data_IF_222571316496
#
_entry.id   IF_222571316496
#
_cell.length_a   1.000
_cell.length_b   1.000
_cell.length_c   1.000
_cell.angle_alpha   90.00
_cell.angle_beta   90.00
_cell.angle_gamma   90.00
#
_symmetry.space_group_name_H-M   'P 1'
#
loop_
_entity.id
_entity.type
_entity.pdbx_description
1 polymer ?
#
# COMPACT_ATOMS: atom_id res chain seq x y z
N UNK A 1 -8.71 4.76 -22.53
CA UNK A 1 -7.95 5.06 -22.48
C UNK A 1 -6.63 4.08 -21.40
N UNK A 2 -6.37 2.70 -22.38
CA UNK A 2 -5.58 1.53 -21.78
C UNK A 2 -4.32 1.75 -22.52
N UNK A 3 -4.44 2.23 -23.73
CA UNK A 3 -3.56 2.73 -24.38
C UNK A 3 -2.33 3.69 -24.04
N UNK A 4 -2.89 4.55 -22.97
CA UNK A 4 -1.95 5.48 -22.19
C UNK A 4 -1.53 5.22 -21.26
N UNK A 5 -1.43 3.84 -20.42
CA UNK A 5 -0.87 3.60 -19.26
C UNK A 5 0.33 3.75 -19.08
N UNK A 6 0.57 4.70 -18.01
CA UNK A 6 2.01 5.27 -16.57
C UNK A 6 3.03 4.03 -16.90
N UNK A 7 3.89 3.62 -17.23
CA UNK A 7 4.87 2.61 -17.06
C UNK A 7 6.30 3.59 -16.90
N UNK A 8 6.35 4.06 -15.51
CA UNK A 8 7.32 4.52 -14.88
C UNK A 8 8.75 3.84 -14.45
N UNK A 9 8.39 2.32 -14.20
CA UNK A 9 9.51 1.57 -13.96
C UNK A 9 9.07 0.31 -14.06
N UNK A 10 10.21 -0.80 -14.55
CA UNK A 10 9.28 -2.27 -14.03
C UNK A 10 10.27 -2.87 -12.97
N UNK A 11 9.54 -3.71 -12.67
CA UNK A 11 9.93 -5.07 -11.73
C UNK A 11 9.64 -5.76 -12.01
N UNK A 12 10.14 -7.11 -12.11
CA UNK A 12 9.78 -8.33 -12.35
C UNK A 12 8.52 -8.92 -13.48
N UNK A 13 8.90 -7.96 -14.55
CA UNK A 13 7.17 -7.48 -15.44
C UNK A 13 6.26 -6.98 -15.85
N UNK A 14 6.00 -6.42 -14.09
CA UNK A 14 5.04 -5.48 -13.44
C UNK A 14 5.37 -4.13 -13.87
N UNK A 15 4.73 -3.41 -13.95
CA UNK A 15 5.02 -1.73 -14.46
C UNK A 15 4.42 -1.40 -13.17
N UNK A 16 4.83 0.05 -12.88
CA UNK A 16 4.44 0.90 -11.10
C UNK A 16 5.07 2.48 -12.23
N UNK A 17 4.09 3.47 -11.33
CA UNK A 17 4.28 4.50 -11.61
C UNK A 17 3.81 5.55 -10.23
N UNK A 18 4.64 6.40 -9.87
CA UNK A 18 4.33 6.75 -8.74
C UNK A 18 3.21 8.68 -9.08
N UNK A 19 2.44 8.58 -8.64
CA UNK A 19 1.45 9.80 -8.47
C UNK A 19 1.71 10.87 -8.96
N UNK A 20 2.97 11.54 -7.86
CA UNK A 20 3.40 12.87 -8.17
C UNK A 20 4.22 12.71 -9.38
N UNK A 21 4.21 11.89 -10.14
CA UNK A 21 5.43 12.33 -11.24
C UNK A 21 4.06 12.64 -12.67
N UNK A 22 2.85 12.18 -12.44
CA UNK A 22 1.96 12.47 -13.11
C UNK A 22 1.23 13.33 -13.13
N UNK A 23 0.77 14.29 -14.51
CA UNK A 23 0.59 15.96 -14.68
C UNK A 23 -0.86 16.21 -13.44
N UNK A 24 -1.72 14.86 -13.74
CA UNK A 24 -3.03 15.14 -13.15
C UNK A 24 -2.58 14.62 -11.62
N UNK A 25 -1.79 14.27 -10.62
CA UNK A 25 -1.86 13.93 -9.65
C UNK A 25 -0.42 14.19 -9.08
N UNK A 26 0.18 15.15 -9.77
CA UNK A 26 1.95 15.89 -9.02
C UNK A 26 1.57 16.64 -7.92
N UNK A 27 0.37 17.40 -7.67
CA UNK A 27 -0.30 18.31 -6.58
C UNK A 27 -1.47 17.33 -5.48
N UNK A 28 -2.01 16.39 -6.84
CA UNK A 28 -3.29 15.56 -5.68
C UNK A 28 -2.70 15.23 -4.08
N UNK A 29 -3.57 14.80 -3.45
CA UNK A 29 -3.32 13.47 -2.40
C UNK A 29 -4.70 13.19 -2.01
N UNK A 30 -4.82 11.60 -2.17
CA UNK A 30 -5.90 11.20 -2.06
C UNK A 30 -6.48 10.32 -0.81
N UNK A 31 -7.21 9.86 -0.65
CA UNK A 31 -7.84 9.10 0.55
C UNK A 31 -7.63 7.83 0.22
N UNK A 32 -7.65 6.38 1.05
CA UNK A 32 -6.92 5.77 0.20
C UNK A 32 -7.87 5.16 -0.65
N UNK A 33 -8.82 5.41 -0.60
CA UNK A 33 -10.06 4.06 -1.51
C UNK A 33 -10.01 5.17 -2.81
N UNK A 34 -9.95 6.69 -2.99
CA UNK A 34 -9.57 7.26 -3.82
C UNK A 34 -8.54 6.95 -4.60
N UNK A 35 -7.59 6.97 -4.17
CA UNK A 35 -5.79 6.42 -4.41
C UNK A 35 -6.25 4.84 -5.03
N UNK A 36 -6.29 4.37 -4.51
CA UNK A 36 -6.79 2.46 -5.15
C UNK A 36 -7.81 2.75 -6.38
N UNK A 37 -8.85 3.52 -6.65
CA UNK A 37 -9.68 4.13 -7.89
C UNK A 37 -8.81 4.82 -9.17
N UNK A 38 -7.76 5.56 -8.70
CA UNK A 38 -7.20 6.09 -9.43
C UNK A 38 -6.61 5.12 -10.40
N UNK A 39 -5.60 4.38 -9.12
CA UNK A 39 -4.55 3.03 -10.50
C UNK A 39 -5.73 2.31 -10.90
N UNK A 40 -6.82 1.74 -10.55
CA UNK A 40 -8.16 1.11 -11.33
C UNK A 40 -8.03 1.78 -12.65
N UNK A 41 -8.12 2.50 -12.97
CA UNK A 41 -8.16 3.56 -14.52
C UNK A 41 -7.40 2.56 -14.88
N UNK A 42 -5.82 2.40 -14.73
CA UNK A 42 -4.83 1.97 -15.81
C UNK A 42 -4.75 0.25 -15.51
N UNK A 43 -5.80 -0.36 -15.31
CA UNK A 43 -5.34 -1.72 -14.97
C UNK A 43 -4.35 -1.95 -13.84
N UNK A 44 -4.35 -1.04 -13.05
CA UNK A 44 -3.12 -1.12 -11.89
C UNK A 44 -3.90 -0.96 -10.71
N UNK A 45 -3.59 -1.46 -9.37
CA UNK A 45 -4.01 -1.22 -8.25
C UNK A 45 -2.76 -0.56 -7.10
N UNK A 46 -3.04 -0.29 -5.82
CA UNK A 46 -2.04 0.56 -5.37
C UNK A 46 -1.15 -1.21 -4.93
N UNK A 47 0.23 -0.16 -5.11
CA UNK A 47 1.66 -0.79 -4.86
C UNK A 47 1.11 -1.96 -3.52
N UNK A 48 1.48 -3.08 -4.39
CA UNK A 48 2.38 -4.41 -3.21
C UNK A 48 3.79 -4.46 -2.63
N UNK A 49 4.41 -5.13 -0.91
CA UNK A 49 5.51 -4.92 -0.90
C UNK A 49 5.56 -6.40 -0.08
N UNK A 50 6.04 -7.35 -1.05
CA UNK A 50 5.98 -8.95 -0.72
C UNK A 50 7.20 -9.08 -0.53
N UNK A 51 8.32 -8.43 -0.81
CA UNK A 51 9.63 -8.42 -1.00
C UNK A 51 10.63 -7.72 -0.66
N UNK A 52 12.12 -7.78 0.27
CA UNK A 52 13.07 -7.03 0.55
C UNK A 52 13.24 -5.72 -0.76
N UNK A 53 13.26 -6.38 -2.02
CA UNK A 53 13.78 -5.82 -3.25
C UNK A 53 12.80 -4.57 -3.13
N UNK A 54 11.33 -4.98 -3.20
CA UNK A 54 9.99 -4.03 -3.03
C UNK A 54 10.29 -2.95 -2.42
N UNK A 55 10.24 -3.28 -1.16
CA UNK A 55 10.41 -2.02 0.00
C UNK A 55 11.86 -1.73 -0.48
N UNK A 56 12.77 -1.81 -1.17
CA UNK A 56 13.95 -1.27 -1.61
C UNK A 56 13.47 -0.08 -2.62
N UNK A 57 12.48 -0.36 -3.27
CA UNK A 57 12.07 -0.11 -4.52
C UNK A 57 11.07 1.17 -4.34
N UNK A 58 10.40 0.87 -2.87
CA UNK A 58 9.47 2.26 -2.47
C UNK A 58 10.33 2.93 -1.67
N UNK A 59 11.34 2.88 -0.99
CA UNK A 59 12.21 3.29 0.21
C UNK A 59 13.30 4.42 -0.52
N UNK A 60 13.51 3.90 -1.72
CA UNK A 60 14.38 4.18 -2.94
C UNK A 60 13.46 5.26 -3.62
N UNK A 61 12.19 5.37 -3.90
CA UNK A 61 11.72 6.47 -4.50
C UNK A 61 11.42 7.43 -3.65
N UNK A 62 10.99 6.98 -2.10
CA UNK A 62 10.55 7.97 -1.37
C UNK A 62 11.60 9.00 -0.62
N UNK A 63 13.01 8.31 -0.47
CA UNK A 63 13.98 9.17 -0.37
C UNK A 63 14.87 9.95 -1.39
N UNK A 64 14.76 9.22 -2.31
CA UNK A 64 15.37 10.25 -3.61
C UNK A 64 14.22 11.30 -4.10
N UNK A 65 12.79 11.66 -3.93
CA UNK A 65 11.61 12.15 -4.46
C UNK A 65 11.62 13.20 -2.87
N UNK A 66 12.48 12.96 -1.40
CA UNK A 66 12.09 13.69 -0.51
C UNK A 66 10.26 13.65 -0.02
N UNK A 67 9.48 12.43 -0.45
CA UNK A 67 8.07 12.36 0.05
C UNK A 67 7.99 11.47 1.36
N UNK A 68 7.11 12.68 1.92
CA UNK A 68 7.12 12.52 3.52
C UNK A 68 5.94 11.37 3.64
N UNK A 69 5.16 10.79 3.04
CA UNK A 69 4.70 9.78 3.30
C UNK A 69 3.91 9.32 1.87
N UNK A 70 3.72 7.79 1.79
CA UNK A 70 2.98 7.45 0.34
C UNK A 70 1.78 6.16 0.90
N UNK A 71 0.66 6.15 0.05
CA UNK A 71 -0.17 4.85 0.44
C UNK A 71 0.29 3.66 -0.37
N UNK A 72 0.14 2.76 0.16
CA UNK A 72 0.39 1.21 -0.44
C UNK A 72 -1.03 0.62 -0.16
N UNK A 73 -1.21 -0.80 -0.49
CA UNK A 73 -2.68 -1.40 -0.90
C UNK A 73 -2.71 -2.20 0.30
N UNK A 74 -1.63 -1.63 1.51
CA UNK A 74 -1.79 -2.83 2.79
C UNK A 74 -3.57 -2.23 3.17
N UNK A 75 -4.02 -3.37 4.02
CA UNK A 75 -5.33 -3.16 4.56
C UNK A 75 -5.50 -4.36 5.99
N UNK A 76 -5.98 -3.45 6.56
CA UNK A 76 -6.38 -4.57 7.74
C UNK A 76 -7.85 -4.64 7.49
N UNK A 77 -7.73 -6.52 7.63
CA UNK A 77 -9.50 -7.40 7.69
C UNK A 77 -10.17 -6.77 8.72
N UNK A 78 -10.97 -5.75 8.75
CA UNK A 78 -11.73 -5.20 9.79
C UNK A 78 -13.06 -4.46 8.98
N UNK A 79 -13.36 -5.34 7.89
CA UNK A 79 -15.33 -4.94 6.82
C UNK A 79 -15.43 -6.28 7.08
N UNK A 80 -16.22 -5.80 6.16
CA UNK A 80 -17.44 -7.15 6.23
C UNK A 80 -17.06 -8.01 5.71
N UNK A 81 -16.82 -9.18 5.86
CA UNK A 81 -16.88 -10.35 5.37
C UNK A 81 -15.50 -10.99 6.49
N UNK A 82 -14.69 -10.27 7.19
CA UNK A 82 -13.57 -10.66 7.87
C UNK A 82 -13.90 -11.27 9.62
N UNK A 83 -15.28 -11.29 9.80
CA UNK A 83 -16.07 -11.32 11.24
C UNK A 83 -15.88 -12.92 11.67
N UNK A 84 -15.46 -13.83 11.05
CA UNK A 84 -15.60 -15.32 11.35
C UNK A 84 -14.37 -15.53 11.20
N UNK A 85 -13.03 -15.01 10.37
CA UNK A 85 -11.53 -15.38 10.40
C UNK A 85 -10.92 -15.53 11.64
N UNK A 86 -10.85 -16.71 12.31
CA UNK A 86 -9.96 -16.74 13.49
C UNK A 86 -9.05 -16.70 13.16
N UNK A 87 -8.48 -17.14 12.11
CA UNK A 87 -7.04 -16.97 11.82
C UNK A 87 -6.50 -15.57 11.19
N UNK A 88 -7.35 -14.94 11.47
CA UNK A 88 -6.46 -13.26 11.59
C UNK A 88 -6.43 -12.70 13.01
N UNK A 89 -7.02 -13.19 13.99
CA UNK A 89 -7.33 -12.75 15.33
C UNK A 89 -5.96 -13.08 16.17
N UNK A 90 -5.77 -12.27 16.47
CA UNK A 90 -5.38 -11.22 17.06
C UNK A 90 -5.30 -9.78 15.93
N UNK A 91 -6.35 -9.25 15.15
CA UNK A 91 -6.62 -8.68 13.69
C UNK A 91 -5.35 -7.65 13.68
N UNK A 92 -4.41 -7.23 14.68
CA UNK A 92 -3.61 -6.23 14.68
C UNK A 92 -2.41 -6.98 14.25
N UNK A 93 -2.09 -8.14 14.89
CA UNK A 93 -1.17 -8.85 14.13
C UNK A 93 -1.59 -9.93 12.90
N UNK A 94 -2.47 -10.44 13.09
CA UNK A 94 -2.71 -11.40 11.85
C UNK A 94 -3.63 -11.03 10.64
N UNK A 95 -4.55 -10.00 10.76
CA UNK A 95 -5.55 -9.15 9.98
C UNK A 95 -4.82 -8.54 8.86
N UNK A 96 -3.70 -8.14 8.50
CA UNK A 96 -3.33 -7.40 7.50
C UNK A 96 -3.08 -8.02 6.08
N UNK A 97 -3.17 -7.64 4.90
CA UNK A 97 -2.78 -8.27 3.74
C UNK A 97 -2.89 -7.56 2.43
N UNK A 98 -2.29 -7.60 1.12
CA UNK A 98 -1.91 -6.76 0.46
C UNK A 98 -3.28 -7.03 -0.51
N UNK A 99 -4.74 -5.43 -0.56
CA UNK A 99 -5.63 -5.91 -0.89
C UNK A 99 -5.63 -5.66 -2.68
N UNK A 100 -4.64 -5.48 -3.13
CA UNK A 100 -4.32 -5.50 -4.84
C UNK A 100 -4.07 -6.93 -5.27
N UNK A 101 -3.28 -8.04 -4.22
CA UNK A 101 -3.35 -9.34 -4.96
C UNK A 101 -4.33 -10.07 -3.52
N UNK A 102 -4.64 -10.22 -2.66
CA UNK A 102 -5.00 -10.65 -1.71
C UNK A 102 -4.31 -11.45 -1.12
N UNK A 103 -2.78 -11.33 -0.69
CA UNK A 103 -1.80 -12.03 0.08
C UNK A 103 -1.90 -11.23 0.94
N UNK A 104 -2.04 -12.43 2.38
CA UNK A 104 -1.97 -12.14 3.68
C UNK A 104 -1.08 -12.02 3.79
N UNK A 105 -0.34 -10.65 4.67
CA UNK A 105 0.60 -10.22 5.36
C UNK A 105 1.54 -11.30 6.43
N UNK A 106 3.12 -11.44 6.28
CA UNK A 106 3.47 -11.99 7.64
C UNK A 106 2.94 -11.47 9.06
N UNK A 107 2.51 -11.79 10.40
CA UNK A 107 2.21 -11.32 11.32
C UNK A 107 3.07 -9.90 11.88
N UNK A 108 2.54 -9.04 12.43
CA UNK A 108 3.08 -7.80 12.35
C UNK A 108 4.11 -7.32 12.99
N UNK A 109 4.36 -8.53 13.93
CA UNK A 109 5.14 -8.77 15.37
C UNK A 109 6.80 -9.59 14.59
N UNK A 110 6.55 -10.01 13.62
CA UNK A 110 7.70 -11.31 13.07
C UNK A 110 8.42 -10.54 11.45
N UNK A 111 9.55 -10.71 11.05
CA UNK A 111 10.79 -10.54 10.05
C UNK A 111 9.55 -11.63 9.39
N UNK A 112 8.83 -10.82 7.91
CA UNK A 112 8.52 -11.72 6.66
C UNK A 112 9.68 -12.71 6.29
N UNK A 113 9.12 -13.95 5.50
CA UNK A 113 9.99 -14.74 5.21
C UNK A 113 11.10 -14.34 3.61
N UNK A 114 10.77 -13.57 3.49
CA UNK A 114 11.36 -12.55 1.71
C UNK A 114 11.92 -11.10 2.44
N UNK A 115 11.86 -11.21 3.50
CA UNK A 115 12.52 -10.12 4.37
C UNK A 115 13.86 -10.06 5.05
N UNK A 116 14.80 -9.09 5.22
CA UNK A 116 15.97 -8.96 6.02
C UNK A 116 15.34 -8.45 7.67
N UNK A 117 14.29 -7.61 7.31
CA UNK A 117 13.90 -6.75 8.65
C UNK A 117 12.81 -6.71 9.05
N UNK A 118 12.17 -6.25 9.64
CA UNK A 118 10.71 -5.56 9.79
C UNK A 118 10.05 -4.56 9.30
N UNK A 119 9.54 -4.44 8.76
CA UNK A 119 9.55 -3.17 8.17
C UNK A 119 8.36 -2.47 8.83
N UNK A 120 7.70 -3.02 9.85
CA UNK A 120 6.43 -2.33 10.38
C UNK A 120 7.51 -1.37 11.28
N UNK A 121 7.29 0.22 11.56
CA UNK A 121 8.13 1.05 12.90
C UNK A 121 7.85 0.39 14.31
N UNK A 122 9.17 0.78 14.87
CA UNK A 122 9.28 0.27 16.35
C UNK A 122 8.93 1.52 17.20
N UNK A 123 8.01 2.43 16.23
CA UNK A 123 7.55 3.52 17.38
C UNK A 123 6.46 4.05 16.12
N UNK A 124 6.16 4.90 16.93
CA UNK A 124 4.69 5.83 16.36
C UNK A 124 4.23 6.64 17.31
N UNK A 125 2.98 7.52 16.83
CA UNK A 125 2.29 8.06 17.75
C UNK A 125 2.35 8.01 19.19
N UNK A 126 1.89 6.73 19.38
CA UNK A 126 2.16 6.64 21.06
C UNK A 126 3.42 5.88 21.40
N UNK A 127 4.65 6.30 20.46
CA UNK A 127 5.91 5.54 20.85
C UNK A 127 5.77 4.32 21.32
N UNK A 128 5.32 3.45 20.87
CA UNK A 128 5.37 2.06 21.18
C UNK A 128 5.01 1.69 19.27
N UNK A 129 5.54 0.51 19.16
CA UNK A 129 5.78 -0.75 17.49
C UNK A 129 4.11 -0.48 16.90
N UNK A 130 3.99 -0.18 15.56
CA UNK A 130 3.38 -0.10 14.60
C UNK A 130 3.38 -1.40 14.24
N UNK A 131 1.60 -2.05 14.13
CA UNK A 131 0.30 -1.11 13.97
C UNK A 131 -0.15 -1.12 15.70
N UNK A 132 -0.32 0.66 15.74
CA UNK A 132 -0.14 1.06 17.23
C UNK A 132 -1.82 1.27 17.05
N UNK A 133 -2.54 1.54 16.00
CA UNK A 133 -3.90 2.00 16.16
C UNK A 133 -4.32 3.18 17.17
N UNK A 134 -2.97 4.04 16.55
CA UNK A 134 -3.50 5.69 17.65
C UNK A 134 -4.24 6.45 17.38
N UNK A 135 -5.07 6.41 16.65
CA UNK A 135 -6.16 7.28 15.99
C UNK A 135 -7.48 7.05 16.84
N UNK A 136 -8.05 5.95 16.60
CA UNK A 136 -8.84 4.86 17.92
C UNK A 136 -8.90 5.47 18.98
N UNK A 137 -7.74 5.72 20.09
CA UNK A 137 -7.99 6.64 21.18
C UNK A 137 -8.21 7.85 20.91
N UNK A 138 -8.18 8.55 19.65
CA UNK A 138 -7.93 10.03 19.82
C UNK A 138 -9.42 10.14 19.54
N UNK A 139 -9.67 9.43 18.54
CA UNK A 139 -11.26 10.26 17.58
C UNK A 139 -12.23 8.72 17.71
N UNK A 140 -11.95 7.49 17.84
CA UNK A 140 -12.42 6.22 17.65
C UNK A 140 -12.13 5.92 15.87
N UNK A 141 -11.30 6.09 15.40
CA UNK A 141 -11.07 5.98 13.70
C UNK A 141 -10.46 4.70 13.80
N UNK A 142 -10.36 3.53 13.73
CA UNK A 142 -9.02 2.66 13.47
C UNK A 142 -8.35 2.97 12.56
N UNK A 143 -7.00 2.84 12.27
CA UNK A 143 -5.90 3.15 11.07
C UNK A 143 -5.92 1.87 10.51
N UNK A 144 -6.72 1.58 9.64
CA UNK A 144 -6.89 0.64 8.96
C UNK A 144 -6.32 -0.20 7.21
N UNK A 145 -5.17 1.24 7.03
CA UNK A 145 -4.45 1.26 5.81
C UNK A 145 -3.59 1.29 6.38
N UNK A 146 -2.62 0.80 5.42
CA UNK A 146 -0.98 0.60 5.31
C UNK A 146 -0.45 1.89 4.48
N UNK A 147 0.66 3.08 5.41
CA UNK A 147 1.61 3.91 4.54
C UNK A 147 2.88 4.00 4.70
N UNK A 148 3.84 3.56 3.60
CA UNK A 148 4.99 4.59 3.90
C UNK A 148 5.57 5.54 4.56
N UNK A 149 5.78 6.13 5.94
CA UNK A 149 6.47 7.43 6.14
C UNK A 149 7.80 7.41 6.20
N UNK A 150 8.12 8.81 5.76
CA UNK A 150 9.25 9.33 6.07
C UNK A 150 9.90 9.52 7.21
N UNK A 151 10.67 9.04 8.12
CA UNK A 151 11.26 9.76 9.25
C UNK A 151 9.87 10.43 10.34
N UNK A 152 8.78 10.55 9.93
CA UNK A 152 7.70 10.90 10.67
C UNK A 152 7.71 11.33 12.21
N UNK A 153 8.18 9.84 12.51
CA UNK A 153 8.45 9.70 13.74
C UNK A 153 9.95 9.29 14.75
N UNK A 154 10.88 10.64 14.22
CA UNK A 154 12.23 10.04 14.58
C UNK A 154 12.55 8.56 14.01
N UNK A 155 12.42 7.68 13.12
CA UNK A 155 12.38 6.15 13.08
C UNK A 155 12.57 5.60 11.61
N UNK A 156 13.03 6.90 10.88
CA UNK A 156 13.55 6.59 9.80
C UNK A 156 12.15 6.52 8.79
N UNK A 157 12.57 5.43 7.09
CA UNK A 157 11.33 5.39 6.40
C UNK A 157 10.81 3.74 6.86
N UNK A 158 9.61 3.80 7.54
CA UNK A 158 9.07 2.92 8.01
C UNK A 158 7.78 2.79 7.55
N UNK A 159 6.88 1.54 7.99
CA UNK A 159 5.35 1.39 7.58
C UNK A 159 5.00 1.11 8.95
N UNK A 160 3.77 1.98 8.70
CA UNK A 160 3.16 2.62 9.47
C UNK A 160 1.20 2.48 9.16
N UNK A 161 0.61 1.93 10.54
CA UNK A 161 -0.68 1.89 9.88
C UNK A 161 -1.34 3.47 10.28
N UNK A 162 -2.50 4.00 9.29
CA UNK A 162 -2.99 4.75 9.27
C UNK A 162 -4.66 5.17 8.79
N UNK A 163 -5.43 6.37 9.45
CA UNK A 163 -6.88 6.11 8.79
C UNK A 163 -6.77 6.24 7.60
N UNK A 164 -7.67 5.48 7.11
CA UNK A 164 -7.78 5.31 5.56
C UNK A 164 -8.57 6.60 4.63
N UNK A 165 -8.70 7.78 5.87
CA UNK A 165 -9.30 9.12 5.09
C UNK A 165 -8.42 9.81 4.89
N UNK A 166 -7.22 9.56 5.19
CA UNK A 166 -5.95 10.71 4.93
C UNK A 166 -5.27 10.78 3.83
N UNK A 167 -5.16 12.11 3.25
CA UNK A 167 -4.57 12.27 2.11
C UNK A 167 -3.23 11.76 1.87
N UNK A 168 -3.48 11.09 0.59
CA UNK A 168 -1.62 11.31 0.44
C UNK A 168 -0.82 10.96 -1.10
N UNK A 169 -0.05 10.63 -1.41
CA UNK A 169 0.55 10.49 -2.73
C UNK A 169 0.47 9.09 -2.66
N UNK A 170 0.48 8.39 -4.00
CA UNK A 170 0.20 7.13 -4.02
C UNK A 170 1.40 6.16 -5.15
N UNK A 171 1.66 4.91 -4.95
CA UNK A 171 2.03 4.14 -5.99
C UNK A 171 1.43 2.65 -6.62
N UNK A 172 1.05 3.29 -7.88
CA UNK A 172 -0.25 2.05 -8.68
C UNK A 172 1.54 1.10 -9.32
N UNK A 173 1.16 -0.17 -8.87
CA UNK A 173 1.55 -1.24 -9.97
C UNK A 173 0.60 -2.46 -10.84
N UNK A 174 0.92 -2.35 -11.54
CA UNK A 174 0.07 -3.75 -12.62
C UNK A 174 -0.68 -4.56 -11.72
N UNK A 175 -1.70 -4.60 -12.02
CA UNK A 175 -3.14 -5.59 -11.58
C UNK A 175 -3.34 -6.94 -12.51
N UNK A 176 -2.33 -7.98 -12.33
CA UNK A 176 -2.69 -9.04 -13.27
C UNK A 176 -3.92 -9.55 -13.15
N UNK A 177 -4.84 -9.41 -12.47
CA UNK A 177 -6.17 -9.57 -12.05
C UNK A 177 -7.08 -8.86 -13.28
N UNK A 178 -6.97 -7.31 -13.11
CA UNK A 178 -7.26 -6.67 -14.00
C UNK A 178 -6.79 -6.26 -15.34
N UNK A 179 -5.22 -6.65 -15.84
CA UNK A 179 -5.27 -7.13 -16.98
C UNK A 179 -6.13 -8.20 -17.70
N UNK A 180 -5.94 -9.15 -16.98
CA UNK A 180 -6.99 -10.44 -17.72
C UNK A 180 -7.97 -10.40 -18.25
N UNK A 181 -8.51 -9.41 -16.70
CA UNK A 181 -10.14 -9.39 -16.99
C UNK A 181 -10.76 -8.56 -17.93
N UNK A 182 -9.58 -7.34 -18.53
CA UNK A 182 -10.00 -6.36 -19.52
C UNK A 182 -9.17 -7.36 -21.29
N UNK A 183 -8.32 -8.02 -20.95
CA UNK A 183 -7.78 -9.06 -22.05
C UNK A 183 -9.22 -9.78 -22.56
N UNK A 184 -9.83 -10.32 -21.75
CA UNK A 184 -10.79 -11.24 -21.80
C UNK A 184 -11.90 -10.65 -22.64
N UNK A 185 -12.44 -9.50 -22.07
CA UNK A 185 -13.51 -8.67 -22.04
C UNK A 185 -13.18 -7.92 -23.30
N UNK A 186 -12.26 -7.87 -23.78
CA UNK A 186 -12.18 -6.42 -25.27
C UNK A 186 -11.51 -7.19 -26.08
N UNK A 187 -11.71 -7.63 -27.48
CA UNK A 187 -10.78 -8.19 -28.32
C UNK A 187 -10.03 -7.45 -28.96
N UNK A 188 -8.69 -7.33 -29.14
CA UNK A 188 -7.58 -6.62 -29.96
C UNK A 188 -7.08 -5.65 -29.29
N UNK A 189 -7.29 -5.74 -27.82
CA UNK A 189 -6.95 -4.57 -27.15
C UNK A 189 -5.51 -4.61 -26.66
N UNK A 190 -4.67 -3.51 -26.49
CA UNK A 190 -2.95 -3.92 -26.51
C UNK A 190 -2.68 -3.10 -25.08
N UNK A 191 -2.31 -4.07 -24.41
CA UNK A 191 -2.04 -3.60 -22.93
C UNK A 191 -0.54 -3.10 -22.34
#
# INVERSE_FOLDING_TARGET
MVDERPKEFNYRGRNYFFSGNLPQYRNAKLDWLDARNACREYCMDLVTIETQEENNLVFTLIQKGDVPYIWTSGRLCDFKGCENRRDLEPKNVFGWFWSATRQKMAPTNQVPASFNFNPWSQTGHKKVRQPDNAEFDINGTNESCLAVLNNVYSDGISWHDVACYHEKPFICEDSDELLNYVAATNRGIRL
#
